data_IF_956457737109
#
_entry.id   IF_956457737109
#
_cell.length_a   1.000
_cell.length_b   1.000
_cell.length_c   1.000
_cell.angle_alpha   90.00
_cell.angle_beta   90.00
_cell.angle_gamma   90.00
#
_symmetry.space_group_name_H-M   'P 1'
#
loop_
_entity.id
_entity.type
_entity.pdbx_description
1 polymer ?
#
# COMPACT_ATOMS: atom_id res chain seq x y z
N UNK A 1 -20.83 -23.06 41.46
CA UNK A 1 -19.99 -23.07 42.90
C UNK A 1 -19.59 -24.14 42.51
N UNK A 2 -17.94 -23.90 42.52
CA UNK A 2 -16.95 -24.69 42.63
C UNK A 2 -15.55 -24.40 43.74
N UNK A 3 -15.41 -24.05 44.37
CA UNK A 3 -14.80 -25.04 45.40
C UNK A 3 -13.26 -24.84 45.43
N UNK A 4 -12.77 -24.03 46.48
CA UNK A 4 -11.59 -23.25 46.98
C UNK A 4 -10.39 -24.37 47.20
N UNK A 5 -9.13 -24.73 46.42
CA UNK A 5 -8.29 -25.03 46.56
C UNK A 5 -6.65 -23.71 46.55
N UNK A 6 -6.47 -23.29 48.14
CA UNK A 6 -5.08 -22.38 48.58
C UNK A 6 -3.98 -23.60 48.72
N UNK A 7 -2.40 -23.96 47.68
CA UNK A 7 -2.01 -24.53 48.14
C UNK A 7 -0.86 -23.42 48.28
N UNK A 8 -0.67 -23.23 49.53
CA UNK A 8 0.49 -22.58 50.02
C UNK A 8 2.37 -23.48 49.85
N UNK A 9 2.62 -23.05 49.10
CA UNK A 9 4.18 -23.68 48.93
C UNK A 9 5.11 -22.60 49.49
N UNK A 10 5.62 -23.21 50.29
CA UNK A 10 7.03 -22.63 50.98
C UNK A 10 8.29 -22.34 50.42
N UNK A 11 8.43 -20.89 50.79
CA UNK A 11 10.00 -20.90 49.89
C UNK A 11 11.10 -21.40 50.50
N UNK A 12 11.55 -22.01 50.42
CA UNK A 12 13.44 -22.28 50.32
C UNK A 12 14.28 -21.08 50.59
N UNK A 13 15.00 -20.67 51.34
CA UNK A 13 16.07 -19.57 51.70
C UNK A 13 17.27 -20.59 51.29
N UNK A 14 18.44 -20.15 50.32
CA UNK A 14 19.26 -20.96 50.36
C UNK A 14 20.17 -19.28 49.98
N UNK A 15 20.54 -19.44 51.06
CA UNK A 15 22.36 -18.58 51.72
C UNK A 15 23.16 -19.50 50.42
N UNK A 16 23.70 -18.49 49.44
CA UNK A 16 24.47 -19.17 48.87
C UNK A 16 26.06 -17.67 49.03
N UNK A 17 26.90 -17.82 50.31
CA UNK A 17 27.88 -17.32 50.35
C UNK A 17 29.06 -17.39 48.87
N UNK A 18 28.90 -16.29 47.94
CA UNK A 18 29.91 -16.71 46.58
C UNK A 18 30.76 -15.51 46.68
N UNK A 19 32.38 -15.83 46.52
CA UNK A 19 33.25 -15.02 46.55
C UNK A 19 33.21 -13.69 45.67
N UNK A 20 33.71 -12.43 46.34
CA UNK A 20 34.25 -11.13 45.12
C UNK A 20 35.01 -11.65 44.11
N UNK A 21 34.56 -11.42 43.03
CA UNK A 21 35.68 -10.96 41.52
C UNK A 21 35.19 -9.80 41.58
N UNK A 22 36.13 -8.77 41.54
CA UNK A 22 36.22 -7.39 41.28
C UNK A 22 35.88 -7.16 39.65
N UNK A 23 34.40 -6.74 39.86
CA UNK A 23 33.91 -6.45 38.83
C UNK A 23 34.63 -5.07 38.52
N UNK A 24 35.40 -4.95 37.27
CA UNK A 24 35.89 -3.82 36.61
C UNK A 24 34.84 -3.06 36.38
N UNK A 25 34.42 -1.83 36.75
CA UNK A 25 33.31 -1.31 36.40
C UNK A 25 33.44 -0.61 35.01
N UNK A 26 33.26 -1.53 34.03
CA UNK A 26 32.94 -1.08 32.63
C UNK A 26 32.60 -0.07 32.75
N UNK A 27 33.09 1.63 32.29
CA UNK A 27 32.25 2.54 32.26
C UNK A 27 30.93 2.54 31.75
N UNK A 28 29.88 2.96 32.06
CA UNK A 28 28.23 2.74 31.18
C UNK A 28 29.27 3.33 29.30
N UNK A 29 28.48 1.87 28.58
CA UNK A 29 28.11 2.12 27.28
C UNK A 29 27.45 3.48 27.10
N UNK A 30 28.61 4.08 25.94
CA UNK A 30 27.65 5.33 25.71
C UNK A 30 26.72 5.56 25.36
N UNK A 31 25.77 6.13 25.72
CA UNK A 31 24.19 5.43 25.59
C UNK A 31 23.72 5.93 24.12
N UNK A 32 23.51 5.32 23.09
CA UNK A 32 23.61 5.69 21.47
C UNK A 32 22.29 6.68 21.72
N UNK A 33 22.91 8.03 20.61
CA UNK A 33 21.68 8.49 20.60
C UNK A 33 20.49 8.19 20.58
N UNK A 34 19.36 8.94 20.90
CA UNK A 34 18.16 7.61 20.94
C UNK A 34 17.30 8.60 19.75
N UNK A 35 17.82 7.98 18.13
CA UNK A 35 17.24 8.74 17.12
C UNK A 35 17.18 8.08 16.18
N UNK A 36 16.79 6.57 16.04
CA UNK A 36 16.31 5.57 15.18
C UNK A 36 15.31 5.37 14.79
N UNK A 37 14.26 5.09 15.96
CA UNK A 37 13.25 4.77 16.21
C UNK A 37 11.93 5.87 15.89
N UNK A 38 12.51 6.89 15.45
CA UNK A 38 11.54 8.23 15.34
C UNK A 38 11.53 8.90 14.15
N UNK A 39 12.67 8.18 13.62
CA UNK A 39 13.04 8.91 12.18
C UNK A 39 12.52 7.65 11.51
N UNK A 40 11.65 6.84 11.41
CA UNK A 40 11.52 5.78 10.70
C UNK A 40 10.04 6.05 10.29
N UNK A 41 9.42 7.03 10.81
CA UNK A 41 7.78 7.71 10.49
C UNK A 41 8.22 9.25 9.89
N UNK A 42 9.26 9.69 9.32
CA UNK A 42 9.37 10.92 8.71
C UNK A 42 8.44 11.34 8.23
N UNK A 43 8.66 12.82 8.37
CA UNK A 43 7.24 13.74 7.99
C UNK A 43 7.20 13.60 6.43
N UNK A 44 6.17 12.88 5.68
CA UNK A 44 6.05 12.71 4.18
C UNK A 44 6.33 13.97 3.53
N UNK A 45 7.17 13.21 2.62
CA UNK A 45 7.58 14.64 1.40
C UNK A 45 6.47 15.18 0.87
N UNK A 46 6.19 16.90 0.56
CA UNK A 46 5.28 17.40 0.01
C UNK A 46 4.56 16.60 -1.42
N UNK A 47 6.03 15.98 -1.66
CA UNK A 47 5.67 14.66 -3.12
C UNK A 47 4.74 13.93 -3.09
N UNK A 48 3.60 13.43 -3.75
CA UNK A 48 2.80 12.59 -3.71
C UNK A 48 3.53 11.01 -2.96
N UNK A 49 3.44 10.52 -1.93
CA UNK A 49 4.19 9.85 -1.30
C UNK A 49 3.14 8.60 -1.15
N UNK A 50 3.68 7.20 -1.84
CA UNK A 50 2.81 6.10 -1.89
C UNK A 50 3.18 5.53 -0.40
N UNK A 51 1.75 4.86 0.28
CA UNK A 51 1.64 4.46 1.08
C UNK A 51 0.84 3.19 0.73
N UNK A 52 1.37 1.57 1.21
CA UNK A 52 0.98 0.53 1.28
C UNK A 52 -0.53 0.42 2.00
N UNK A 53 -1.31 -0.26 1.33
CA UNK A 53 -2.10 -0.25 2.90
C UNK A 53 -2.07 -1.77 3.26
N UNK A 54 -1.90 -2.76 2.53
CA UNK A 54 -1.06 -4.19 3.07
C UNK A 54 -0.97 -4.05 4.55
N UNK A 55 -1.08 -5.28 5.22
CA UNK A 55 -1.42 -5.14 6.47
C UNK A 55 -1.94 -4.14 7.28
N UNK A 56 -2.62 -3.30 6.88
CA UNK A 56 -3.45 -2.34 7.98
C UNK A 56 -4.16 -3.08 8.44
N UNK A 57 -4.81 -3.05 9.77
CA UNK A 57 -6.10 -3.53 10.25
C UNK A 57 -7.41 -3.95 9.36
N UNK A 58 -7.71 -4.80 9.23
CA UNK A 58 -9.17 -4.93 8.02
C UNK A 58 -10.07 -4.08 8.67
N UNK A 59 -10.44 -4.07 10.11
CA UNK A 59 -12.00 -3.04 10.21
C UNK A 59 -11.79 -2.09 9.67
N UNK A 60 -10.52 -1.17 9.68
CA UNK A 60 -9.67 0.45 9.65
C UNK A 60 -9.87 0.29 7.80
N UNK A 61 -8.94 -0.72 7.26
CA UNK A 61 -8.80 -0.84 5.58
C UNK A 61 -10.24 -0.64 4.93
N UNK A 62 -10.90 -1.86 5.13
CA UNK A 62 -12.38 -1.55 5.16
C UNK A 62 -13.54 0.25 4.93
N UNK A 63 -12.79 -0.04 6.33
CA UNK A 63 -13.81 1.56 6.85
C UNK A 63 -13.25 2.75 5.51
N UNK A 64 -11.88 2.66 5.69
CA UNK A 64 -10.85 3.44 4.83
C UNK A 64 -11.71 3.38 3.16
N UNK A 65 -12.04 1.95 2.95
CA UNK A 65 -12.09 1.79 1.31
C UNK A 65 -13.81 2.24 0.79
N UNK A 66 -14.64 2.08 1.90
CA UNK A 66 -16.00 2.74 1.61
C UNK A 66 -15.81 4.49 1.46
N UNK A 67 -14.93 4.79 2.39
CA UNK A 67 -15.14 6.51 1.97
C UNK A 67 -14.16 7.05 0.49
N UNK A 68 -13.32 6.12 0.31
CA UNK A 68 -12.55 6.35 -0.87
C UNK A 68 -13.95 6.49 -2.24
N UNK A 69 -14.30 4.95 -1.78
CA UNK A 69 -15.58 5.10 -3.19
C UNK A 69 -16.65 6.44 -3.11
N UNK A 70 -16.67 7.35 -1.50
CA UNK A 70 -17.44 8.23 -2.21
C UNK A 70 -16.91 9.44 -2.03
N UNK A 71 -15.26 9.34 -2.26
CA UNK A 71 -14.74 10.54 -2.17
C UNK A 71 -13.11 10.57 -2.23
N UNK A 72 -12.26 11.69 -2.45
CA UNK A 72 -10.99 12.06 -1.68
C UNK A 72 -11.11 11.94 0.00
N UNK A 73 -10.36 11.02 0.51
CA UNK A 73 -10.29 11.07 2.23
C UNK A 73 -9.03 11.86 2.79
N UNK A 74 -9.75 12.72 3.58
CA UNK A 74 -8.34 13.54 4.36
C UNK A 74 -8.27 12.81 5.77
N UNK A 75 -6.73 13.07 5.77
CA UNK A 75 -5.87 12.23 6.48
C UNK A 75 -5.11 13.07 7.64
N UNK A 76 -4.84 12.75 8.39
CA UNK A 76 -3.39 13.23 9.59
C UNK A 76 -2.80 12.29 9.97
N UNK A 77 -1.43 12.24 9.96
CA UNK A 77 -0.48 11.09 10.66
C UNK A 77 0.07 11.59 11.51
N UNK A 78 -0.32 10.54 12.69
CA UNK A 78 0.57 10.40 14.04
C UNK A 78 1.47 9.21 13.97
N UNK A 79 2.58 9.57 14.14
CA UNK A 79 3.84 8.95 13.39
C UNK A 79 3.38 8.08 12.47
N UNK A 80 3.42 6.40 12.70
CA UNK A 80 3.38 5.43 11.41
C UNK A 80 1.80 5.40 11.49
N UNK A 81 0.82 5.76 11.89
CA UNK A 81 -0.70 5.96 12.03
C UNK A 81 -1.07 6.39 11.05
N UNK A 82 -2.34 6.31 9.78
CA UNK A 82 -3.06 6.85 9.37
C UNK A 82 -4.03 7.61 10.04
N UNK A 83 -4.29 8.61 10.03
CA UNK A 83 -5.89 8.93 10.68
C UNK A 83 -7.04 9.75 10.05
N UNK A 84 -8.37 8.72 9.54
CA UNK A 84 -8.83 9.66 8.90
C UNK A 84 -9.26 10.98 9.75
N UNK A 85 -9.49 12.00 8.89
CA UNK A 85 -10.23 13.33 9.49
C UNK A 85 -12.06 13.52 8.57
N UNK A 86 -12.71 12.75 9.66
CA UNK A 86 -13.92 13.09 9.09
C UNK A 86 -14.75 14.12 8.72
N UNK A 87 -14.61 15.02 8.89
CA UNK A 87 -15.05 16.34 9.24
C UNK A 87 -14.41 16.77 7.93
N UNK A 88 -13.75 16.58 7.41
CA UNK A 88 -12.87 17.31 6.46
C UNK A 88 -13.39 16.55 5.01
N UNK A 89 -14.95 17.05 4.65
CA UNK A 89 -15.67 16.86 3.74
C UNK A 89 -15.31 17.15 2.48
N UNK A 90 -14.52 16.29 1.69
CA UNK A 90 -13.81 16.96 -0.11
C UNK A 90 -14.47 16.17 -0.93
N UNK A 91 -15.00 16.80 -1.84
CA UNK A 91 -15.63 16.71 -3.74
C UNK A 91 -14.27 16.52 -4.56
N UNK A 92 -14.87 15.63 -5.33
CA UNK A 92 -13.86 15.08 -6.21
C UNK A 92 -14.83 13.92 -7.18
N UNK A 93 -14.36 14.01 -8.77
CA UNK A 93 -14.47 12.78 -9.47
C UNK A 93 -13.39 11.71 -9.48
N UNK A 94 -14.04 10.66 -9.46
CA UNK A 94 -13.35 9.44 -9.51
C UNK A 94 -12.67 9.19 -11.22
N UNK A 95 -11.62 9.22 -11.67
CA UNK A 95 -11.31 8.20 -12.89
C UNK A 95 -10.73 6.99 -12.48
N UNK A 96 -11.16 5.63 -12.85
CA UNK A 96 -10.50 4.72 -12.90
C UNK A 96 -9.72 4.17 -14.46
N UNK A 97 -8.43 3.43 -13.93
CA UNK A 97 -7.59 3.58 -15.11
C UNK A 97 -6.79 1.84 -14.58
N UNK A 98 -7.38 0.73 -15.88
CA UNK A 98 -6.75 -0.35 -15.50
C UNK A 98 -5.58 -0.88 -15.65
N UNK A 99 -4.72 -1.30 -15.05
CA UNK A 99 -3.24 -1.39 -14.72
C UNK A 99 -3.22 -2.52 -13.92
N UNK A 100 -2.77 -3.71 -14.74
CA UNK A 100 -3.01 -4.80 -13.78
C UNK A 100 -1.41 -5.39 -13.55
N UNK A 101 -1.46 -5.98 -12.69
CA UNK A 101 0.18 -6.07 -12.32
C UNK A 101 0.16 -6.98 -11.05
N UNK A 102 1.21 -7.93 -11.10
CA UNK A 102 1.46 -9.07 -10.07
C UNK A 102 2.68 -8.34 -9.24
N UNK A 103 3.01 -8.74 -8.34
CA UNK A 103 4.19 -8.46 -7.46
C UNK A 103 4.47 -9.16 -6.24
N UNK A 104 5.53 -9.50 -5.63
CA UNK A 104 5.72 -10.23 -4.42
C UNK A 104 7.06 -9.60 -3.97
N UNK A 105 7.39 -9.35 -2.29
CA UNK A 105 8.22 -9.61 -1.70
C UNK A 105 7.92 -9.64 -0.73
N UNK A 106 9.22 -9.88 -0.19
CA UNK A 106 9.24 -10.54 1.33
C UNK A 106 10.07 -9.85 2.24
N UNK A 107 9.61 -9.91 4.21
CA UNK A 107 9.84 -9.46 4.55
C UNK A 107 10.51 -9.81 5.71
N UNK A 108 12.15 -9.37 6.23
CA UNK A 108 12.40 -10.72 6.80
C UNK A 108 13.20 -9.74 8.10
N UNK A 109 12.83 -8.98 8.62
CA UNK A 109 13.39 -7.62 9.67
C UNK A 109 12.63 -6.54 9.82
N UNK A 110 12.23 -6.12 10.65
CA UNK A 110 11.68 -4.96 11.32
C UNK A 110 11.93 -3.47 10.11
N UNK A 111 13.24 -3.79 9.99
CA UNK A 111 13.92 -2.79 9.19
C UNK A 111 12.90 -2.66 7.76
N UNK A 112 12.83 -3.83 6.88
CA UNK A 112 12.02 -4.37 5.63
C UNK A 112 10.60 -4.13 5.79
N UNK A 113 10.09 -3.97 7.25
CA UNK A 113 8.42 -3.77 7.32
C UNK A 113 8.67 -2.53 7.05
N UNK A 114 9.36 -1.28 7.83
CA UNK A 114 9.33 0.28 7.96
C UNK A 114 9.53 0.70 6.50
N UNK A 115 10.45 0.35 5.98
CA UNK A 115 10.72 0.38 4.04
C UNK A 115 9.50 0.53 3.24
N UNK A 116 8.96 -0.96 3.20
CA UNK A 116 8.51 -1.56 2.20
C UNK A 116 6.86 -1.70 2.85
N UNK A 117 6.05 -1.77 4.31
CA UNK A 117 4.92 -1.54 4.62
C UNK A 117 4.90 -1.05 6.24
N UNK A 118 4.91 0.93 6.07
CA UNK A 118 5.13 1.85 7.06
C UNK A 118 4.02 1.72 8.08
N UNK A 119 2.30 1.60 6.90
CA UNK A 119 1.48 0.91 7.94
C UNK A 119 1.18 -0.25 8.83
N UNK A 120 1.86 -0.57 8.37
CA UNK A 120 1.90 -2.36 8.69
C UNK A 120 2.54 -2.74 9.65
N UNK A 121 3.39 -1.35 10.57
CA UNK A 121 4.47 -1.62 11.36
C UNK A 121 4.07 -2.24 12.88
N UNK A 122 2.95 -1.95 13.08
CA UNK A 122 2.08 -2.30 14.02
C UNK A 122 1.77 -3.77 14.59
N UNK A 123 1.43 -4.15 13.29
CA UNK A 123 0.66 -5.95 13.24
C UNK A 123 2.16 -7.03 12.73
N UNK A 124 2.62 -6.63 11.42
CA UNK A 124 3.67 -7.19 11.17
C UNK A 124 4.94 -7.51 12.25
N UNK A 125 5.33 -6.03 12.93
CA UNK A 125 6.15 -5.98 13.92
C UNK A 125 6.39 -7.02 15.06
N UNK A 126 4.53 -7.56 15.12
CA UNK A 126 4.72 -8.74 16.64
C UNK A 126 4.82 -9.71 15.52
N UNK A 127 4.63 -10.44 14.77
CA UNK A 127 4.79 -10.87 13.69
C UNK A 127 6.22 -11.69 13.63
N UNK A 128 6.93 -10.20 13.28
CA UNK A 128 8.56 -9.89 12.74
C UNK A 128 9.28 -10.29 14.14
N UNK A 129 9.09 -9.86 15.36
CA UNK A 129 9.76 -9.90 16.84
C UNK A 129 9.63 -11.25 17.44
N UNK A 130 9.21 -12.61 16.41
CA UNK A 130 9.52 -14.44 16.54
C UNK A 130 10.39 -14.76 15.75
N UNK A 131 11.11 -13.59 15.07
CA UNK A 131 12.19 -13.75 14.29
C UNK A 131 11.90 -15.01 12.67
N UNK A 132 10.48 -14.18 12.43
CA UNK A 132 9.15 -15.14 11.51
C UNK A 132 9.95 -14.48 10.37
N UNK A 133 9.78 -15.22 8.86
CA UNK A 133 9.81 -14.79 7.57
C UNK A 133 8.40 -14.10 7.32
N UNK A 134 8.04 -12.95 6.41
CA UNK A 134 6.90 -12.77 5.86
C UNK A 134 6.87 -12.62 4.18
N UNK A 135 6.36 -13.13 3.42
CA UNK A 135 5.73 -12.74 2.16
C UNK A 135 4.57 -12.61 1.60
N UNK A 136 5.23 -11.42 1.05
CA UNK A 136 3.66 -10.46 0.69
C UNK A 136 3.91 -10.86 -0.82
N UNK A 137 2.47 -11.07 -1.17
CA UNK A 137 1.92 -10.98 -2.72
C UNK A 137 0.87 -10.22 -3.32
N UNK A 138 1.06 -9.29 -4.35
CA UNK A 138 0.23 -8.49 -4.58
C UNK A 138 -0.37 -8.54 -5.92
N UNK A 139 -1.71 -8.56 -6.33
CA UNK A 139 -2.28 -8.36 -8.10
C UNK A 139 -2.93 -7.03 -7.71
N UNK A 140 -2.49 -6.05 -8.41
CA UNK A 140 -3.36 -4.72 -8.56
C UNK A 140 -4.24 -5.64 -10.05
N UNK A 141 -5.23 -4.57 -10.04
CA UNK A 141 -6.64 -4.35 -11.00
C UNK A 141 -6.35 -3.15 -11.60
N UNK A 142 -6.23 -1.86 -11.30
CA UNK A 142 -5.75 -1.01 -11.30
C UNK A 142 -5.99 0.52 -10.09
N UNK A 143 -6.57 1.52 -10.75
CA UNK A 143 -6.16 2.63 -9.81
C UNK A 143 -7.03 3.93 -9.70
N UNK A 144 -7.59 4.20 -8.73
CA UNK A 144 -8.56 5.29 -9.24
C UNK A 144 -7.71 7.01 -8.73
N UNK A 145 -7.58 7.63 -9.66
CA UNK A 145 -7.38 9.11 -9.51
C UNK A 145 -8.16 10.01 -9.29
N UNK A 146 -8.69 11.17 -8.56
CA UNK A 146 -9.07 11.53 -7.84
C UNK A 146 -8.94 12.98 -9.05
N UNK A 147 -10.13 13.78 -9.33
CA UNK A 147 -9.34 14.87 -10.57
C UNK A 147 -10.76 15.69 -9.58
N UNK A 148 -10.16 17.31 -10.05
CA UNK A 148 -10.71 18.30 -9.32
C UNK A 148 -11.64 18.64 -8.05
N UNK A 149 -10.52 17.96 -6.71
CA UNK A 149 -10.73 18.03 -5.38
C UNK A 149 -11.20 19.63 -4.94
N UNK A 150 -12.49 19.50 -4.21
CA UNK A 150 -12.59 20.86 -3.73
C UNK A 150 -13.12 20.78 -2.51
N UNK A 151 -13.14 21.78 -1.60
CA UNK A 151 -13.60 21.24 0.07
C UNK A 151 -14.50 22.70 -0.02
N UNK A 152 -16.04 22.44 0.89
CA UNK A 152 -16.65 22.97 0.90
C UNK A 152 -16.68 24.38 2.04
N UNK A 153 -17.11 25.14 2.13
CA UNK A 153 -16.90 26.58 3.55
C UNK A 153 -16.80 25.94 4.63
N UNK A 154 -17.37 24.95 4.76
CA UNK A 154 -17.42 24.11 6.23
C UNK A 154 -16.35 23.59 6.08
N UNK A 155 -16.36 22.48 5.45
CA UNK A 155 -14.98 21.56 5.39
C UNK A 155 -13.76 22.39 5.72
N UNK A 156 -13.29 23.51 5.31
CA UNK A 156 -12.27 24.18 5.16
C UNK A 156 -12.04 24.36 6.57
N UNK A 157 -12.85 24.71 7.58
CA UNK A 157 -12.31 25.02 8.75
C UNK A 157 -11.79 23.52 9.52
N UNK A 158 -12.41 22.50 9.52
CA UNK A 158 -12.43 20.64 10.07
C UNK A 158 -11.21 20.59 9.22
N UNK A 159 -10.82 20.59 7.68
CA UNK A 159 -9.55 20.46 7.00
C UNK A 159 -8.27 20.80 7.65
N UNK A 160 -8.03 21.91 8.94
CA UNK A 160 -7.09 22.36 9.68
C UNK A 160 -6.33 21.23 10.46
N UNK A 161 -7.22 20.29 10.52
CA UNK A 161 -6.58 19.32 11.50
C UNK A 161 -5.78 18.16 10.70
N UNK A 162 -5.82 17.91 9.35
CA UNK A 162 -5.72 17.15 8.21
C UNK A 162 -4.58 17.52 7.39
N UNK A 163 -3.59 17.09 7.49
CA UNK A 163 -2.25 16.77 6.87
C UNK A 163 -2.04 16.98 5.60
N UNK A 164 -2.87 15.47 5.11
CA UNK A 164 -2.73 15.29 3.71
C UNK A 164 -4.16 14.26 3.05
N UNK A 165 -4.05 14.64 2.03
CA UNK A 165 -5.01 14.02 1.18
C UNK A 165 -5.37 12.75 0.09
N UNK A 166 -5.73 11.40 0.21
CA UNK A 166 -5.65 10.62 -0.28
C UNK A 166 -6.26 10.95 -2.01
N UNK A 167 -5.18 11.55 -2.66
CA UNK A 167 -5.29 11.81 -4.04
C UNK A 167 -5.51 10.42 -5.06
N UNK A 168 -5.37 9.37 -4.55
CA UNK A 168 -5.19 8.49 -5.76
C UNK A 168 -5.17 7.20 -4.80
N UNK A 169 -5.42 6.11 -5.09
CA UNK A 169 -5.41 4.73 -4.46
C UNK A 169 -5.78 3.16 -5.59
N UNK A 170 -4.85 2.26 -5.11
CA UNK A 170 -4.77 1.48 -5.90
C UNK A 170 -5.27 0.00 -5.33
N UNK A 171 -6.39 -0.65 -6.17
CA UNK A 171 -7.19 -1.33 -5.87
C UNK A 171 -6.91 -2.93 -6.43
N UNK A 172 -6.78 -4.14 -5.90
CA UNK A 172 -6.24 -5.79 -6.04
C UNK A 172 -6.45 -6.32 -5.04
N UNK A 173 -5.63 -7.64 -5.03
CA UNK A 173 -5.65 -9.09 -3.92
C UNK A 173 -4.61 -8.30 -3.58
N UNK A 174 -4.40 -9.01 -2.58
CA UNK A 174 -3.31 -9.32 -1.43
C UNK A 174 -3.36 -10.65 -0.43
N UNK A 175 -1.89 -11.25 -0.35
CA UNK A 175 -1.97 -11.92 0.74
C UNK A 175 -0.26 -11.63 1.52
N UNK A 176 -0.77 -11.62 2.39
CA UNK A 176 0.67 -11.68 3.62
C UNK A 176 0.71 -13.01 4.83
N UNK A 177 1.51 -13.90 4.06
CA UNK A 177 1.41 -15.22 4.47
C UNK A 177 3.54 -15.45 5.23
N UNK A 178 3.66 -16.09 6.33
CA UNK A 178 4.30 -16.61 7.18
C UNK A 178 5.48 -17.41 5.96
N UNK A 179 6.67 -18.12 6.27
CA UNK A 179 7.50 -18.87 5.11
C UNK A 179 6.64 -20.02 5.83
N UNK A 180 7.06 -20.31 6.80
CA UNK A 180 5.63 -21.31 7.35
C UNK A 180 4.34 -21.46 6.22
N UNK A 181 3.91 -20.92 5.78
CA UNK A 181 2.79 -20.88 5.06
C UNK A 181 1.47 -20.80 5.65
N UNK A 182 1.62 -19.77 6.59
CA UNK A 182 0.94 -19.79 7.62
C UNK A 182 -0.13 -18.11 6.91
N UNK A 183 -1.03 -18.35 6.56
CA UNK A 183 -1.78 -16.45 6.40
C UNK A 183 -1.70 -15.80 7.24
N UNK A 184 -1.61 -14.65 7.24
CA UNK A 184 -1.11 -13.57 8.32
C UNK A 184 -2.76 -12.64 8.08
N UNK A 185 -2.80 -12.50 6.87
CA UNK A 185 -4.01 -11.22 6.37
C UNK A 185 -4.01 -11.77 4.52
N UNK A 186 -5.53 -12.15 4.37
CA UNK A 186 -5.44 -12.01 2.63
C UNK A 186 -6.76 -10.93 2.69
N UNK A 187 -7.09 -10.16 1.65
CA UNK A 187 -7.92 -9.13 0.89
C UNK A 187 -7.91 -9.45 -0.57
N UNK A 188 -9.30 -9.44 -1.11
CA UNK A 188 -9.71 -9.56 -2.59
C UNK A 188 -9.11 -11.10 -2.66
N UNK A 189 -9.28 -11.33 -4.00
CA UNK A 189 -9.21 -12.08 -5.03
C UNK A 189 -8.30 -11.93 -6.19
N UNK A 190 -7.15 -12.76 -5.68
CA UNK A 190 -5.69 -12.38 -6.65
C UNK A 190 -6.50 -12.90 -8.46
N UNK A 191 -6.93 -14.15 -8.22
CA UNK A 191 -7.51 -14.95 -9.74
C UNK A 191 -8.78 -13.85 -10.41
N UNK A 192 -9.47 -13.23 -9.44
CA UNK A 192 -9.94 -12.42 -10.09
C UNK A 192 -9.35 -11.58 -10.61
N UNK A 193 -7.84 -10.52 -9.85
CA UNK A 193 -7.58 -9.67 -10.32
C UNK A 193 -6.81 -9.78 -11.75
N UNK A 194 -6.13 -11.04 -11.68
CA UNK A 194 -5.69 -11.81 -12.55
C UNK A 194 -6.68 -11.69 -14.24
N UNK A 195 -8.09 -11.66 -14.11
CA UNK A 195 -8.82 -11.65 -15.26
C UNK A 195 -8.90 -10.21 -15.92
N UNK A 196 -8.81 -9.21 -14.77
CA UNK A 196 -9.07 -7.62 -15.60
C UNK A 196 -8.30 -7.28 -16.77
N UNK A 197 -9.04 -6.58 -17.81
CA UNK A 197 -8.49 -6.13 -19.03
C UNK A 197 -7.90 -4.46 -18.72
N UNK A 198 -7.41 -4.27 -19.83
CA UNK A 198 -6.21 -3.59 -20.12
C UNK A 198 -7.26 -2.10 -20.01
N UNK A 199 -8.48 -2.14 -20.59
CA UNK A 199 -9.30 -1.11 -21.07
C UNK A 199 -10.87 -0.86 -19.97
N UNK A 200 -10.48 -1.95 -19.50
CA UNK A 200 -11.58 -1.83 -17.91
C UNK A 200 -11.64 -0.30 -17.07
N UNK A 201 -12.86 -0.18 -17.20
CA UNK A 201 -13.18 1.43 -16.72
C UNK A 201 -13.89 1.29 -15.24
N UNK A 202 -13.67 -0.20 -14.87
CA UNK A 202 -13.83 -0.21 -12.93
C UNK A 202 -13.03 -1.62 -13.26
N UNK A 203 -12.67 -1.88 -11.87
CA UNK A 203 -12.00 -3.21 -11.16
C UNK A 203 -12.88 -4.20 -11.32
N UNK A 204 -12.13 -5.69 -11.55
CA UNK A 204 -12.85 -7.00 -11.96
C UNK A 204 -13.73 -6.94 -10.72
N UNK A 205 -15.12 -7.63 -10.09
CA UNK A 205 -15.90 -8.39 -9.50
C UNK A 205 -14.66 -8.97 -8.33
N UNK A 206 -14.30 -8.58 -6.61
CA UNK A 206 -13.73 -9.30 -5.89
C UNK A 206 -12.06 -8.87 -6.02
N UNK A 207 -11.84 -7.89 -7.05
CA UNK A 207 -10.76 -7.33 -7.02
C UNK A 207 -10.40 -5.63 -6.83
N UNK A 208 -11.18 -5.76 -5.60
CA UNK A 208 -11.48 -4.26 -4.53
C UNK A 208 -10.80 -3.88 -3.79
N UNK A 209 -9.97 -4.67 -2.87
CA UNK A 209 -9.31 -4.56 -1.73
C UNK A 209 -8.12 -3.15 -2.51
N UNK A 210 -8.31 -2.24 -1.18
CA UNK A 210 -7.12 -1.35 -1.11
C UNK A 210 -5.49 -1.67 -1.01
N UNK A 211 -5.06 -1.87 -2.01
CA UNK A 211 -3.50 -1.95 -1.95
C UNK A 211 -2.86 -1.21 -1.64
N UNK A 212 -2.80 -0.11 -2.27
CA UNK A 212 -1.76 1.18 -1.99
C UNK A 212 -2.57 2.55 -2.24
N UNK A 213 -2.20 3.54 -1.73
CA UNK A 213 -3.08 5.31 -1.43
C UNK A 213 -1.41 5.63 -1.65
N UNK A 214 -1.95 7.15 -2.18
CA UNK A 214 -0.81 8.13 -2.89
C UNK A 214 -1.91 9.55 -1.91
N UNK A 215 -0.55 10.14 -1.33
CA UNK A 215 -1.13 11.09 -0.05
C UNK A 215 -0.17 11.77 -0.92
N UNK A 216 -1.40 13.28 -0.95
CA UNK A 216 -0.51 14.56 -1.04
C UNK A 216 -0.60 15.66 0.59
N UNK A 217 -0.05 15.85 0.07
CA UNK A 217 0.38 17.36 1.55
C UNK A 217 -0.72 17.78 1.02
N UNK A 218 -1.69 18.24 2.56
CA UNK A 218 -3.41 19.22 1.95
C UNK A 218 -2.52 20.36 2.20
N UNK A 219 -2.71 21.41 1.34
CA UNK A 219 -2.18 23.14 1.28
C UNK A 219 -3.65 23.69 1.48
N UNK A 220 -4.45 24.31 2.97
CA UNK A 220 -5.37 25.12 2.49
C UNK A 220 -4.76 26.92 2.35
N UNK A 221 -5.12 27.25 0.95
CA UNK A 221 -4.49 28.32 0.25
C UNK A 221 -5.12 29.42 1.79
N UNK A 222 -4.43 30.31 1.71
CA UNK A 222 -4.93 31.83 2.69
C UNK A 222 -6.26 32.65 1.75
N UNK A 223 -6.26 32.45 1.04
CA UNK A 223 -7.20 32.94 -0.24
C UNK A 223 -8.31 32.55 -0.14
N UNK A 224 -9.87 33.18 0.52
CA UNK A 224 -10.98 32.80 0.42
C UNK A 224 -12.18 31.67 -0.32
N UNK A 225 -10.55 31.87 -1.80
CA UNK A 225 -11.83 30.33 -2.62
C UNK A 225 -10.88 29.79 -2.88
N UNK A 226 -11.17 28.72 -1.62
CA UNK A 226 -12.34 27.21 -1.98
C UNK A 226 -11.68 26.49 -3.09
N UNK A 227 -9.73 26.05 -3.51
CA UNK A 227 -9.22 25.18 -3.83
C UNK A 227 -8.53 24.77 -3.30
N UNK A 228 -8.60 23.42 -2.83
CA UNK A 228 -7.41 22.94 -3.15
C UNK A 228 -6.97 22.69 -4.35
N UNK A 229 -6.03 23.07 -4.47
CA UNK A 229 -5.17 22.46 -5.65
C UNK A 229 -3.59 21.21 -4.98
N UNK A 230 -4.40 20.21 -5.34
CA UNK A 230 -4.46 19.41 -5.35
C UNK A 230 -3.12 19.51 -6.29
N UNK A 231 -1.72 18.92 -6.17
CA UNK A 231 -0.61 19.64 -6.93
C UNK A 231 -0.94 19.19 -8.84
N UNK A 232 -0.99 19.95 -9.16
CA UNK A 232 -0.65 19.45 -10.65
C UNK A 232 0.69 18.36 -10.66
N UNK A 233 0.80 17.15 -11.08
CA UNK A 233 1.42 16.35 -11.47
C UNK A 233 2.47 17.45 -12.66
N UNK A 234 4.04 17.31 -12.02
CA UNK A 234 4.95 18.23 -12.72
C UNK A 234 4.50 18.18 -14.03
N UNK A 235 4.78 19.23 -14.79
CA UNK A 235 4.28 18.63 -16.71
C UNK A 235 5.36 18.18 -16.80
N UNK A 236 5.28 17.03 -17.45
CA UNK A 236 5.85 16.24 -18.00
C UNK A 236 6.93 17.22 -18.76
N UNK A 237 8.45 16.71 -18.09
CA UNK A 237 9.87 17.31 -19.07
C UNK A 237 9.40 16.88 -20.16
N UNK A 238 9.44 17.97 -21.51
CA UNK A 238 9.71 17.35 -22.68
C UNK A 238 10.48 16.87 -22.94
N UNK A 239 10.76 15.49 -23.42
CA UNK A 239 11.57 14.64 -23.49
C UNK A 239 12.32 15.27 -24.95
N UNK A 240 13.64 16.35 -24.32
CA UNK A 240 13.79 16.76 -25.23
C UNK A 240 14.17 16.14 -26.38
N UNK A 241 13.71 16.56 -27.77
CA UNK A 241 13.69 15.94 -29.13
C UNK A 241 15.82 15.78 -28.91
N UNK A 242 15.80 14.74 -28.74
CA UNK A 242 18.03 14.61 -29.14
C UNK A 242 18.17 15.15 -30.41
N UNK A 243 18.78 16.23 -30.44
CA UNK A 243 19.07 16.74 -31.57
C UNK A 243 20.13 15.85 -32.01
N UNK A 244 19.74 15.38 -33.35
CA UNK A 244 20.55 13.94 -34.06
C UNK A 244 22.53 14.34 -34.29
N UNK A 245 22.80 15.62 -33.83
CA UNK A 245 23.85 16.07 -34.35
C UNK A 245 25.04 15.41 -33.59
N UNK A 246 24.84 15.19 -32.53
CA UNK A 246 26.23 14.46 -31.81
C UNK A 246 26.42 12.75 -32.03
N UNK A 247 26.08 12.39 -32.86
CA UNK A 247 25.71 10.72 -32.96
C UNK A 247 27.08 10.54 -34.24
N UNK A 248 28.64 11.19 -34.17
CA UNK A 248 29.52 10.88 -34.57
C UNK A 248 30.30 9.17 -33.73
N UNK A 249 29.85 8.59 -34.08
CA UNK A 249 31.72 7.66 -33.65
C UNK A 249 31.47 6.79 -31.98
N UNK A 250 30.27 5.60 -32.60
CA UNK A 250 30.51 4.44 -32.42
C UNK A 250 30.36 3.15 -33.58
N UNK A 251 31.38 2.67 -34.02
CA UNK A 251 31.73 2.06 -35.11
C UNK A 251 32.06 0.25 -34.60
N UNK A 252 30.86 -0.20 -34.34
CA UNK A 252 31.30 -1.78 -33.69
C UNK A 252 30.27 -2.73 -34.42
N UNK A 253 30.73 -3.12 -35.46
CA UNK A 253 30.40 -4.20 -35.99
C UNK A 253 30.45 -5.83 -34.98
N UNK A 254 28.78 -6.21 -35.23
CA UNK A 254 29.07 -7.73 -35.33
C UNK A 254 28.26 -7.95 -36.08
N UNK A 255 28.55 -9.26 -36.51
CA UNK A 255 28.34 -10.24 -38.07
C UNK A 255 27.31 -10.76 -37.47
N UNK A 256 26.67 -11.01 -39.12
CA UNK A 256 25.23 -11.58 -39.40
C UNK A 256 25.58 -13.36 -38.93
N UNK A 257 24.48 -13.77 -38.33
CA UNK A 257 23.74 -15.22 -38.93
C UNK A 257 22.56 -15.24 -38.15
N UNK A 258 21.39 -15.32 -39.50
CA UNK A 258 20.11 -15.89 -38.82
C UNK A 258 19.61 -17.24 -39.92
N UNK A 259 18.95 -17.89 -39.08
CA UNK A 259 18.01 -18.49 -40.30
C UNK A 259 16.80 -18.91 -39.59
N UNK A 260 15.82 -18.80 -40.65
CA UNK A 260 14.40 -18.97 -41.27
C UNK A 260 13.34 -19.45 -40.23
N UNK A 261 12.43 -18.28 -40.34
CA UNK A 261 10.96 -18.89 -41.09
C UNK A 261 10.57 -20.44 -40.84
N UNK A 262 9.49 -20.66 -39.74
CA UNK A 262 8.38 -21.36 -39.77
C UNK A 262 6.99 -21.25 -39.54
N UNK A 263 6.54 -21.34 -40.73
CA UNK A 263 4.78 -21.17 -40.82
C UNK A 263 4.15 -22.31 -40.49
N UNK A 264 3.04 -22.38 -39.52
CA UNK A 264 1.67 -23.05 -39.14
C UNK A 264 0.68 -22.19 -39.32
N UNK A 265 -0.47 -23.00 -40.43
CA UNK A 265 -1.89 -22.74 -40.19
C UNK A 265 -2.67 -23.27 -39.49
N UNK A 266 -3.55 -22.74 -38.87
CA UNK A 266 -4.91 -23.48 -38.55
C UNK A 266 -5.57 -22.79 -37.17
N UNK A 267 -6.84 -22.44 -36.87
CA UNK A 267 -8.13 -23.51 -37.11
C UNK A 267 -8.86 -22.53 -36.21
N UNK A 268 -10.45 -22.07 -37.46
CA UNK A 268 -11.33 -21.42 -37.10
C UNK A 268 -11.63 -22.27 -36.05
N UNK A 269 -12.13 -22.08 -34.77
CA UNK A 269 -13.11 -22.46 -34.15
C UNK A 269 -14.38 -21.69 -33.71
N UNK A 270 -15.21 -21.83 -34.68
CA UNK A 270 -16.52 -21.47 -34.92
C UNK A 270 -17.41 -20.79 -33.22
N UNK A 271 -17.76 -19.89 -32.94
CA UNK A 271 -18.06 -19.14 -32.09
C UNK A 271 -19.58 -19.73 -31.84
N UNK A 272 -20.20 -19.76 -30.78
CA UNK A 272 -21.52 -20.85 -30.24
C UNK A 272 -22.38 -19.71 -30.24
N UNK A 273 -23.36 -20.04 -30.78
CA UNK A 273 -24.71 -18.70 -30.75
C UNK A 273 -25.08 -18.95 -29.16
N UNK A 274 -25.33 -18.07 -28.50
CA UNK A 274 -25.60 -18.07 -27.33
C UNK A 274 -27.10 -17.55 -27.49
N UNK A 275 -28.21 -18.61 -27.00
CA UNK A 275 -29.32 -19.03 -26.48
C UNK A 275 -29.20 -18.04 -25.02
N UNK A 276 -30.58 -16.79 -25.08
CA UNK A 276 -31.14 -16.02 -23.75
C UNK A 276 -32.00 -17.40 -23.70
N UNK A 277 -32.18 -17.80 -22.38
CA UNK A 277 -33.15 -18.36 -21.69
C UNK A 277 -34.44 -17.28 -21.65
N UNK A 278 -35.91 -17.38 -21.98
CA UNK A 278 -36.77 -17.09 -21.88
C UNK A 278 -36.94 -16.08 -20.74
N UNK A 279 -36.37 -16.07 -19.50
CA UNK A 279 -36.63 -15.32 -18.44
C UNK A 279 -34.96 -14.48 -17.40
N UNK A 280 -33.91 -14.73 -18.28
CA UNK A 280 -33.09 -13.84 -17.82
C UNK A 280 -33.28 -12.07 -17.73
N UNK A 281 -33.20 -11.55 -16.86
CA UNK A 281 -33.18 -9.97 -16.67
C UNK A 281 -32.14 -9.23 -16.99
N UNK A 282 -31.30 -10.08 -17.30
CA UNK A 282 -29.57 -9.45 -18.21
C UNK A 282 -29.67 -9.05 -19.56
N UNK A 283 -30.55 -10.01 -19.93
CA UNK A 283 -30.37 -10.18 -21.59
C UNK A 283 -31.73 -8.56 -21.79
N UNK A 284 -32.12 -7.89 -21.53
CA UNK A 284 -32.68 -6.92 -21.96
C UNK A 284 -31.64 -5.06 -21.66
N UNK A 285 -30.91 -5.15 -22.16
CA UNK A 285 -30.60 -3.89 -22.53
C UNK A 285 -29.26 -3.93 -23.68
#
# INVERSE_FOLDING_TARGET
MRIFSLLVATIPLVLLAGCGAAQEHAAPAPMGPPHAEEAACSPLPDEPARQRAVAMPAAEREALEKRLEEGPVAVKLEGCKLVVVPACELRASAQYTAAPEEGSFTLSSEADVTREVPLGKGRLGVVMGGGRVVHVKVAQAGRFTFVGATASPEATQACKEATHVVRAYTVGAFEVAEASGATVEKAGDAAACAKGEANATTPPAGCGALVSMDLVALRLGDDDARRIELQRPPKPIPRGEAKPEDAEGFVGGVDSDAPARGATPGKDGGKPKKHCPPHDPLCAY
#
